data_IF_683140777277
#
_entry.id   IF_683140777277
#
_cell.length_a   1.000
_cell.length_b   1.000
_cell.length_c   1.000
_cell.angle_alpha   90.00
_cell.angle_beta   90.00
_cell.angle_gamma   90.00
#
_symmetry.space_group_name_H-M   'P 1'
#
loop_
_entity.id
_entity.type
_entity.pdbx_description
1 polymer ?
#
# COMPACT_ATOMS: atom_id res chain seq x y z
N UNK A 1 -16.86 -23.70 -79.93
CA UNK A 1 -17.52 -23.07 -78.75
C UNK A 1 -17.11 -23.20 -77.90
N UNK A 2 -15.92 -22.61 -77.06
CA UNK A 2 -15.04 -23.21 -75.99
C UNK A 2 -16.06 -22.61 -74.81
N UNK A 3 -16.48 -23.00 -73.72
CA UNK A 3 -16.93 -22.02 -72.86
C UNK A 3 -15.60 -22.16 -71.55
N UNK A 4 -14.86 -20.67 -71.19
CA UNK A 4 -14.15 -20.45 -69.83
C UNK A 4 -14.95 -20.46 -68.59
N UNK A 5 -14.92 -21.25 -67.87
CA UNK A 5 -15.93 -20.66 -66.52
C UNK A 5 -13.92 -20.35 -66.02
N UNK A 6 -14.50 -19.39 -65.53
CA UNK A 6 -13.74 -18.79 -64.69
C UNK A 6 -14.04 -19.04 -62.75
N UNK A 7 -13.48 -19.48 -62.14
CA UNK A 7 -13.74 -19.88 -61.04
C UNK A 7 -12.95 -18.71 -60.17
N UNK A 8 -13.54 -17.86 -59.17
CA UNK A 8 -13.66 -17.02 -58.58
C UNK A 8 -12.91 -17.57 -57.33
N UNK A 9 -11.45 -17.77 -56.97
CA UNK A 9 -11.18 -17.71 -55.19
C UNK A 9 -11.53 -16.86 -54.51
N UNK A 10 -12.52 -16.98 -54.13
CA UNK A 10 -12.67 -15.62 -52.74
C UNK A 10 -11.65 -16.02 -51.69
N UNK A 11 -10.63 -15.83 -51.55
CA UNK A 11 -9.56 -16.03 -50.18
C UNK A 11 -10.57 -15.05 -49.21
N UNK A 12 -11.25 -16.11 -48.24
CA UNK A 12 -11.61 -15.26 -46.75
C UNK A 12 -10.12 -15.16 -45.97
N UNK A 13 -10.10 -13.83 -46.10
CA UNK A 13 -9.09 -13.34 -45.25
C UNK A 13 -9.95 -13.09 -43.92
N UNK A 14 -9.25 -14.21 -43.14
CA UNK A 14 -9.94 -14.46 -41.48
C UNK A 14 -8.85 -13.14 -40.92
N UNK A 15 -9.38 -11.96 -40.52
CA UNK A 15 -8.04 -11.40 -39.99
C UNK A 15 -8.41 -11.24 -38.73
N UNK A 16 -7.01 -12.17 -37.97
CA UNK A 16 -6.68 -12.05 -36.57
C UNK A 16 -7.67 -11.07 -36.21
N UNK A 17 -8.47 -10.18 -35.74
CA UNK A 17 -8.76 -9.68 -34.37
C UNK A 17 -7.72 -9.73 -33.19
N UNK A 18 -6.49 -9.12 -33.45
CA UNK A 18 -5.70 -9.40 -32.16
C UNK A 18 -6.25 -8.15 -31.28
N UNK A 19 -6.87 -9.32 -29.92
CA UNK A 19 -7.37 -8.33 -29.03
C UNK A 19 -6.77 -7.25 -28.35
N UNK A 20 -6.76 -5.85 -28.04
CA UNK A 20 -5.95 -4.88 -27.59
C UNK A 20 -5.94 -5.31 -25.88
N UNK A 21 -4.59 -5.57 -25.65
CA UNK A 21 -4.11 -5.35 -23.77
C UNK A 21 -4.97 -4.81 -23.41
N UNK A 22 -5.47 -4.50 -22.01
CA UNK A 22 -6.78 -3.89 -21.34
C UNK A 22 -5.66 -3.22 -20.27
N UNK A 23 -5.36 -1.67 -20.70
CA UNK A 23 -5.15 -1.13 -19.82
C UNK A 23 -5.36 -0.98 -18.29
N UNK A 24 -4.62 -1.14 -17.52
CA UNK A 24 -4.66 -1.13 -15.73
C UNK A 24 -3.60 -0.04 -15.29
N UNK A 25 -3.88 0.77 -14.53
CA UNK A 25 -3.05 1.11 -13.58
C UNK A 25 -3.55 1.03 -12.27
N UNK A 26 -2.09 0.39 -11.37
CA UNK A 26 -2.31 0.33 -10.00
C UNK A 26 -1.45 0.93 -9.53
N UNK A 27 -2.19 1.62 -8.17
CA UNK A 27 -1.72 2.61 -7.16
C UNK A 27 -0.88 1.63 -6.01
N UNK A 28 0.64 2.06 -5.66
CA UNK A 28 0.96 1.22 -4.98
C UNK A 28 1.95 2.01 -3.99
N UNK A 29 2.32 1.83 -2.40
CA UNK A 29 3.47 2.46 -1.98
C UNK A 29 5.02 1.45 -2.23
N UNK A 30 5.88 1.70 -1.67
CA UNK A 30 7.15 1.55 -1.60
C UNK A 30 7.15 -0.06 -0.54
N UNK A 31 6.17 -0.29 -0.15
CA UNK A 31 6.02 -1.68 0.88
C UNK A 31 6.68 -2.66 0.30
N UNK A 32 7.49 -3.89 1.24
CA UNK A 32 8.17 -5.00 0.37
C UNK A 32 7.23 -6.17 0.21
N UNK A 33 5.84 -5.73 1.10
CA UNK A 33 4.89 -7.20 0.56
C UNK A 33 4.30 -7.13 -0.94
N UNK A 34 4.24 -5.42 -1.34
CA UNK A 34 3.95 -5.57 -2.68
C UNK A 34 5.05 -5.99 -4.25
N UNK A 35 6.15 -6.36 -3.66
CA UNK A 35 6.97 -6.60 -4.56
C UNK A 35 6.81 -7.77 -5.79
N UNK A 36 5.52 -8.69 -5.50
CA UNK A 36 5.31 -9.68 -5.91
C UNK A 36 4.77 -9.02 -7.48
N UNK A 37 3.80 -7.90 -7.07
CA UNK A 37 3.07 -7.10 -8.60
C UNK A 37 3.98 -6.59 -9.38
N UNK A 38 5.11 -5.87 -8.56
CA UNK A 38 6.55 -5.35 -9.80
C UNK A 38 7.18 -6.89 -10.60
N UNK A 39 7.45 -7.76 -9.61
CA UNK A 39 7.90 -9.00 -10.37
C UNK A 39 7.08 -9.27 -11.77
N UNK A 40 6.28 -9.19 -11.23
CA UNK A 40 4.54 -9.66 -12.64
C UNK A 40 4.65 -9.07 -13.46
N UNK A 41 4.65 -7.77 -13.36
CA UNK A 41 4.89 -6.81 -14.39
C UNK A 41 6.28 -6.55 -15.47
N UNK A 42 7.73 -6.50 -14.85
CA UNK A 42 8.51 -6.79 -15.21
C UNK A 42 8.91 -8.01 -15.82
N UNK A 43 8.57 -9.41 -15.56
CA UNK A 43 8.47 -10.50 -16.14
C UNK A 43 7.22 -10.59 -17.25
N UNK A 44 6.76 -9.48 -17.36
CA UNK A 44 6.01 -9.73 -18.52
C UNK A 44 4.78 -10.67 -18.10
N UNK A 45 4.37 -10.94 -16.86
CA UNK A 45 2.79 -11.62 -16.61
C UNK A 45 1.83 -11.23 -17.22
N UNK A 46 1.83 -9.95 -16.33
CA UNK A 46 0.65 -9.46 -17.10
C UNK A 46 0.17 -9.33 -18.43
N UNK A 47 1.38 -8.95 -19.51
CA UNK A 47 1.23 -9.36 -20.80
C UNK A 47 1.00 -10.66 -21.27
N UNK A 48 1.09 -11.20 -20.85
CA UNK A 48 1.07 -12.51 -21.26
C UNK A 48 -0.52 -13.12 -20.99
N UNK A 49 -1.31 -12.21 -20.31
CA UNK A 49 -2.88 -12.63 -20.07
C UNK A 49 -3.37 -11.22 -20.44
N UNK A 50 -2.95 -10.47 -21.43
CA UNK A 50 -3.13 -9.45 -22.49
C UNK A 50 -3.93 -8.02 -21.38
N UNK A 51 -3.04 -8.06 -20.17
CA UNK A 51 -2.66 -6.97 -19.49
C UNK A 51 -2.03 -5.75 -19.76
N UNK A 52 -2.19 -4.78 -20.11
CA UNK A 52 -0.71 -3.52 -20.14
C UNK A 52 -1.05 -3.27 -18.93
N UNK A 53 0.19 -3.22 -17.75
CA UNK A 53 0.11 -2.62 -16.61
C UNK A 53 0.76 -1.33 -16.24
N UNK A 54 0.33 -0.24 -15.84
CA UNK A 54 1.62 0.73 -15.38
C UNK A 54 0.96 0.39 -13.59
N UNK A 55 2.37 0.62 -12.89
CA UNK A 55 2.43 0.68 -11.62
C UNK A 55 2.56 2.33 -11.07
N UNK A 56 2.10 2.92 -10.60
CA UNK A 56 1.95 4.17 -10.20
C UNK A 56 2.32 4.37 -8.29
N UNK A 57 3.62 5.28 -8.03
CA UNK A 57 3.69 5.54 -6.78
C UNK A 57 2.75 6.14 -5.86
N UNK A 58 1.99 5.92 -4.94
CA UNK A 58 1.11 7.05 -4.37
C UNK A 58 0.53 6.66 -2.94
N UNK A 59 0.77 7.57 -2.71
CA UNK A 59 1.13 7.92 -0.89
C UNK A 59 -0.55 6.89 -0.86
N UNK A 60 -0.69 6.50 0.29
CA UNK A 60 -1.89 4.95 0.97
C UNK A 60 -2.94 6.35 1.09
N UNK A 61 -3.19 7.64 1.63
CA UNK A 61 -3.93 8.56 1.92
C UNK A 61 -4.54 8.98 0.65
N UNK A 62 -3.62 8.99 -0.38
CA UNK A 62 -3.98 9.83 -2.20
C UNK A 62 -4.10 9.03 -2.73
N UNK A 63 -4.69 7.31 -2.62
CA UNK A 63 -4.67 6.35 -3.42
C UNK A 63 -6.42 6.69 -4.22
N UNK A 64 -7.31 6.59 -2.56
CA UNK A 64 -8.72 6.88 -3.20
C UNK A 64 -8.90 7.86 -3.85
N UNK A 65 -8.05 9.24 -3.80
CA UNK A 65 -8.83 9.66 -4.91
C UNK A 65 -8.16 9.43 -6.63
N UNK A 66 -7.28 8.97 -6.22
CA UNK A 66 -6.57 8.44 -7.41
C UNK A 66 -7.62 7.48 -8.12
N UNK A 67 -8.57 6.39 -7.33
CA UNK A 67 -9.56 5.84 -7.50
C UNK A 67 -10.52 6.24 -8.09
N UNK A 68 -11.00 7.45 -7.27
CA UNK A 68 -11.97 8.86 -7.87
C UNK A 68 -11.98 9.71 -8.59
N UNK A 69 -10.59 9.73 -9.56
CA UNK A 69 -10.54 10.52 -10.51
C UNK A 69 -10.22 9.17 -12.02
N UNK A 70 -10.03 8.60 -11.46
CA UNK A 70 -10.25 7.00 -12.91
C UNK A 70 -8.36 7.23 -13.17
N UNK A 71 -7.52 7.79 -12.29
CA UNK A 71 -5.83 8.05 -12.85
C UNK A 71 -5.43 6.42 -12.41
N UNK A 72 -6.27 5.45 -11.62
CA UNK A 72 -6.27 4.31 -11.24
C UNK A 72 -6.96 3.42 -11.30
N UNK A 73 -7.20 2.16 -11.33
CA UNK A 73 -8.50 1.29 -11.45
C UNK A 73 -8.21 0.17 -10.63
N UNK A 74 -6.62 0.56 -10.22
CA UNK A 74 -6.51 -0.95 -8.96
C UNK A 74 -5.70 -0.59 -8.28
N UNK A 75 -5.67 -0.71 -7.10
CA UNK A 75 -4.47 -0.64 -5.96
C UNK A 75 -4.17 -1.88 -5.06
N UNK A 76 -2.73 -1.31 -4.40
CA UNK A 76 -2.41 -2.64 -3.37
C UNK A 76 -2.44 -1.56 -2.00
N UNK A 77 -3.72 -2.30 -1.47
CA UNK A 77 -3.42 -1.24 0.31
C UNK A 77 -4.81 -2.77 1.25
N UNK A 78 -4.43 -2.04 2.39
CA UNK A 78 -4.21 -2.60 3.91
C UNK A 78 -5.78 -2.63 3.83
N UNK A 79 -6.37 -3.91 4.47
CA UNK A 79 -7.74 -4.39 4.20
C UNK A 79 -8.92 -3.00 5.11
N UNK A 80 -8.37 -2.56 6.31
CA UNK A 80 -8.71 -0.95 7.27
C UNK A 80 -8.87 -0.10 6.00
N UNK A 81 -8.07 0.14 5.53
CA UNK A 81 -8.11 1.63 4.23
C UNK A 81 -8.95 1.01 3.23
N UNK A 82 -9.54 -0.25 2.76
CA UNK A 82 -10.44 -0.38 1.89
C UNK A 82 -11.61 -0.40 2.43
N UNK A 83 -11.85 -0.65 3.68
CA UNK A 83 -13.08 -0.79 4.59
C UNK A 83 -13.06 1.16 4.46
N UNK A 84 -12.13 1.42 5.30
CA UNK A 84 -12.51 3.35 4.89
C UNK A 84 -12.87 4.00 4.09
N UNK A 85 -12.35 3.57 2.83
CA UNK A 85 -12.63 4.02 1.37
C UNK A 85 -13.67 3.81 1.07
N UNK A 86 -14.30 2.73 1.29
CA UNK A 86 -15.52 2.03 1.02
C UNK A 86 -17.12 2.79 1.56
N UNK A 87 -16.75 2.86 3.17
CA UNK A 87 -17.55 4.16 3.83
C UNK A 87 -17.66 5.11 3.63
N UNK A 88 -16.45 6.00 3.00
CA UNK A 88 -16.41 7.12 2.34
C UNK A 88 -16.84 7.26 1.07
N UNK A 89 -17.48 6.01 0.49
CA UNK A 89 -18.35 6.50 -0.93
C UNK A 89 -17.24 6.44 -2.16
N UNK A 90 -15.77 5.40 -1.70
CA UNK A 90 -15.43 5.21 -2.84
C UNK A 90 -15.61 3.80 -3.02
N UNK A 91 -16.43 3.23 -4.34
CA UNK A 91 -16.33 1.84 -4.69
C UNK A 91 -15.19 0.99 -4.78
N UNK A 92 -15.15 0.27 -3.79
CA UNK A 92 -13.85 -0.89 -4.29
C UNK A 92 -14.59 -2.19 -3.95
N UNK A 93 -14.00 -2.75 -4.54
CA UNK A 93 -13.59 -4.66 -4.63
C UNK A 93 -12.15 -5.41 -3.86
N UNK A 94 -12.38 -5.75 -3.52
CA UNK A 94 -10.91 -6.91 -2.84
C UNK A 94 -11.00 -7.85 -3.65
N UNK A 95 -9.88 -8.34 -4.22
CA UNK A 95 -9.91 -9.16 -5.28
C UNK A 95 -9.24 -11.02 -4.66
N UNK A 96 -7.96 -10.26 -3.97
CA UNK A 96 -7.27 -11.56 -3.30
C UNK A 96 -5.80 -10.60 -2.06
N UNK A 97 -5.73 -11.20 -1.25
CA UNK A 97 -4.37 -10.73 -0.27
C UNK A 97 -2.96 -11.37 -0.62
N UNK A 98 -2.35 -9.98 -0.81
CA UNK A 98 -0.77 -10.53 -1.46
C UNK A 98 -0.05 -10.42 -0.08
N UNK A 99 -0.23 -10.33 1.28
CA UNK A 99 0.31 -10.74 2.05
C UNK A 99 -0.22 -10.30 3.75
N UNK A 100 0.51 -10.64 4.63
CA UNK A 100 0.16 -10.38 5.96
C UNK A 100 1.54 -10.00 6.79
N UNK A 101 1.05 -8.77 7.63
CA UNK A 101 2.48 -8.54 8.07
C UNK A 101 3.25 -8.65 9.35
N UNK A 102 4.19 -9.72 9.58
CA UNK A 102 4.94 -10.26 10.34
C UNK A 102 5.71 -9.86 10.62
N UNK A 103 5.68 -9.07 11.72
CA UNK A 103 7.24 -7.76 12.41
C UNK A 103 7.26 -7.20 11.31
N UNK A 104 6.63 -6.57 10.24
CA UNK A 104 7.15 -5.58 9.10
C UNK A 104 6.73 -4.35 9.66
N UNK A 105 5.96 -4.19 10.04
CA UNK A 105 5.02 -2.59 10.87
C UNK A 105 5.71 -2.66 12.18
N UNK A 106 5.98 -1.83 12.63
CA UNK A 106 6.37 -1.01 14.38
C UNK A 106 6.43 0.33 14.21
N UNK A 107 6.72 0.24 16.02
CA UNK A 107 6.51 1.43 16.67
C UNK A 107 7.98 2.09 16.93
N UNK A 108 8.39 2.87 16.41
CA UNK A 108 9.71 3.22 16.74
C UNK A 108 10.17 4.84 18.11
N UNK A 109 10.66 3.97 18.77
CA UNK A 109 10.13 5.29 20.20
C UNK A 109 11.99 5.75 20.30
N UNK A 110 12.20 7.12 20.58
CA UNK A 110 12.99 8.16 21.30
C UNK A 110 13.23 7.09 22.50
N UNK A 111 14.76 7.32 22.82
CA UNK A 111 15.42 6.91 24.07
C UNK A 111 14.40 7.40 25.32
N UNK A 112 14.22 6.72 26.85
CA UNK A 112 13.03 7.20 27.89
C UNK A 112 11.75 6.49 27.84
N UNK A 113 11.08 6.31 26.41
CA UNK A 113 9.92 5.29 26.21
C UNK A 113 10.14 4.16 26.04
N UNK A 114 9.40 3.38 27.26
CA UNK A 114 10.14 2.04 26.85
C UNK A 114 9.18 0.83 26.65
N UNK A 115 7.51 1.49 26.82
CA UNK A 115 6.15 0.50 26.36
C UNK A 115 5.27 1.83 25.98
N UNK A 116 3.90 1.62 25.12
CA UNK A 116 3.18 2.11 24.58
C UNK A 116 2.37 2.92 25.34
N UNK A 117 2.41 3.01 26.64
CA UNK A 117 1.49 4.07 27.65
C UNK A 117 2.42 5.32 28.02
N UNK A 118 3.94 5.34 27.70
CA UNK A 118 4.97 6.60 28.06
C UNK A 118 4.24 7.23 26.55
N UNK A 119 3.73 6.71 25.88
CA UNK A 119 3.39 7.67 24.30
C UNK A 119 2.05 9.12 24.93
N UNK A 120 1.38 8.80 25.94
CA UNK A 120 0.47 10.29 26.70
C UNK A 120 1.44 11.38 26.82
N UNK A 121 0.79 11.94 25.99
CA UNK A 121 1.00 13.71 25.58
C UNK A 121 1.83 13.95 24.86
N UNK A 122 2.71 12.73 24.23
CA UNK A 122 4.25 12.46 23.62
C UNK A 122 3.66 13.14 22.11
N UNK A 123 4.69 13.20 21.09
CA UNK A 123 4.34 13.52 19.55
C UNK A 123 4.98 12.22 18.78
N UNK A 124 3.70 12.09 17.68
CA UNK A 124 3.82 10.46 17.31
C UNK A 124 3.69 10.69 15.65
N UNK A 125 4.50 10.74 14.64
CA UNK A 125 4.70 10.56 14.00
C UNK A 125 3.49 8.99 13.11
N UNK A 126 2.54 9.26 12.51
CA UNK A 126 1.51 8.39 11.91
C UNK A 126 1.51 9.05 10.46
N UNK A 127 1.09 8.14 9.49
CA UNK A 127 0.63 8.83 8.42
C UNK A 127 -1.06 9.39 8.61
N UNK A 128 -1.81 9.99 7.81
CA UNK A 128 -3.03 10.45 7.66
C UNK A 128 -4.15 9.42 8.52
N UNK A 129 -5.02 9.74 9.07
CA UNK A 129 -6.46 8.95 9.08
C UNK A 129 -6.77 7.91 7.77
N UNK A 130 -6.94 6.37 8.05
CA UNK A 130 -7.91 5.83 7.29
C UNK A 130 -6.14 5.15 6.40
N UNK A 131 -5.18 4.93 6.59
CA UNK A 131 -3.97 4.60 6.64
C UNK A 131 -3.58 3.34 7.70
N UNK A 132 -2.82 2.47 7.21
CA UNK A 132 -1.91 1.46 8.28
C UNK A 132 -1.28 2.09 8.91
N UNK A 133 -0.11 3.06 8.83
CA UNK A 133 0.44 3.17 10.01
C UNK A 133 -0.51 4.00 11.22
N UNK A 134 -1.51 4.87 10.91
CA UNK A 134 -2.18 5.41 11.77
C UNK A 134 -3.12 4.76 12.58
N UNK A 135 -3.85 3.35 11.44
CA UNK A 135 -4.65 1.85 12.44
C UNK A 135 -3.87 1.20 13.34
N UNK A 136 -2.41 1.50 12.79
CA UNK A 136 -1.79 0.37 13.54
C UNK A 136 -1.20 1.12 15.39
N UNK A 137 -1.13 2.56 14.97
CA UNK A 137 -1.05 3.36 16.34
C UNK A 137 -2.51 3.68 16.95
N UNK A 138 -3.55 3.61 16.24
CA UNK A 138 -4.59 3.94 17.21
C UNK A 138 -5.04 2.63 17.87
N UNK A 139 -5.03 1.09 17.05
CA UNK A 139 -4.93 -0.24 17.47
C UNK A 139 -4.03 -0.52 18.70
N UNK A 140 -2.38 0.07 18.70
CA UNK A 140 -1.63 -0.42 19.49
C UNK A 140 -2.03 0.09 21.17
N UNK A 141 -2.36 1.94 20.96
CA UNK A 141 -2.94 2.66 21.78
C UNK A 141 -4.06 2.19 22.95
N UNK A 142 -4.70 1.89 21.70
CA UNK A 142 -6.14 1.35 22.32
C UNK A 142 -6.05 0.27 23.35
N UNK A 143 -4.76 -0.99 22.89
CA UNK A 143 -4.83 -2.29 23.60
C UNK A 143 -4.03 -1.93 25.04
N UNK A 144 -3.43 -0.19 25.09
CA UNK A 144 -2.56 -0.31 26.02
C UNK A 144 -3.28 0.74 27.01
N UNK A 145 -4.63 1.07 27.10
CA UNK A 145 -5.45 1.76 27.97
C UNK A 145 -5.33 3.83 26.95
N UNK A 146 -4.70 3.66 26.04
CA UNK A 146 -5.12 4.97 25.68
C UNK A 146 -5.56 5.17 24.50
N UNK A 147 -5.88 6.30 23.53
CA UNK A 147 -6.31 6.72 22.40
C UNK A 147 -6.05 7.97 21.24
N UNK A 148 -6.23 7.79 20.38
CA UNK A 148 -5.49 8.91 19.10
C UNK A 148 -5.52 10.30 19.91
N UNK A 149 -6.42 10.65 20.99
CA UNK A 149 -6.92 11.70 21.76
C UNK A 149 -5.45 12.43 22.81
N UNK A 150 -4.79 11.16 23.27
CA UNK A 150 -3.58 11.17 24.23
C UNK A 150 -2.51 11.60 23.71
N UNK A 151 -2.44 11.58 22.27
CA UNK A 151 -1.31 11.98 21.86
C UNK A 151 -1.18 12.96 20.62
N UNK A 152 -0.63 13.83 20.46
CA UNK A 152 -0.06 14.46 19.23
C UNK A 152 0.67 13.64 17.86
N UNK A 153 -0.23 13.45 17.03
CA UNK A 153 -0.12 12.74 15.45
C UNK A 153 0.37 14.02 14.81
N UNK A 154 1.84 13.57 14.16
CA UNK A 154 2.11 14.71 12.50
C UNK A 154 1.79 13.43 11.68
N UNK A 155 1.37 14.19 10.38
CA UNK A 155 1.13 12.98 9.27
C UNK A 155 2.30 13.21 8.72
N UNK A 156 3.45 12.66 9.24
CA UNK A 156 4.53 12.13 7.79
C UNK A 156 4.17 10.42 7.29
N UNK A 157 4.55 10.54 6.19
CA UNK A 157 4.37 8.70 5.34
C UNK A 157 5.56 8.31 6.11
N UNK A 158 5.71 7.01 6.05
CA UNK A 158 6.35 5.55 6.93
C UNK A 158 8.11 6.34 6.61
N UNK A 159 8.43 6.47 5.30
CA UNK A 159 9.68 6.29 4.59
C UNK A 159 10.45 7.85 5.88
N UNK A 160 8.83 8.99 5.79
CA UNK A 160 9.72 10.56 6.51
C UNK A 160 9.63 10.57 8.13
N UNK A 161 8.95 9.39 7.94
CA UNK A 161 8.89 9.16 9.95
C UNK A 161 9.94 8.80 9.84
N UNK A 162 10.58 7.61 9.33
CA UNK A 162 11.95 6.71 9.75
C UNK A 162 12.97 7.62 9.56
N UNK A 163 12.79 8.65 8.58
CA UNK A 163 13.96 9.48 8.40
C UNK A 163 14.08 10.68 9.46
N UNK A 164 12.86 11.02 10.10
CA UNK A 164 12.52 11.75 11.01
C UNK A 164 13.29 11.67 12.30
N UNK A 165 12.85 10.43 12.59
CA UNK A 165 13.61 9.65 13.75
C UNK A 165 15.11 9.00 13.39
N UNK A 166 15.77 8.44 12.80
CA UNK A 166 16.99 8.95 12.53
C UNK A 166 17.75 10.28 12.43
N UNK A 167 16.99 11.12 12.15
CA UNK A 167 17.73 12.55 12.06
C UNK A 167 17.88 13.60 13.67
N UNK A 168 17.11 12.62 14.26
CA UNK A 168 16.83 12.88 15.76
C UNK A 168 16.01 14.26 15.78
N UNK A 169 15.20 14.33 15.06
CA UNK A 169 14.58 15.79 14.57
C UNK A 169 13.81 15.85 15.97
N UNK A 170 13.85 17.26 16.63
CA UNK A 170 13.42 17.89 17.65
C UNK A 170 12.13 17.82 17.97
N UNK A 171 11.31 17.56 19.28
CA UNK A 171 10.04 17.21 19.32
C UNK A 171 8.90 15.91 18.80
N UNK A 172 9.60 15.23 17.80
CA UNK A 172 9.21 14.30 17.20
C UNK A 172 9.93 13.31 18.77
N UNK A 173 8.61 12.50 19.44
CA UNK A 173 8.68 11.22 20.13
C UNK A 173 9.10 10.05 19.60
N UNK A 174 8.00 9.62 19.03
CA UNK A 174 7.67 8.17 18.48
C UNK A 174 7.33 8.19 16.84
N UNK A 175 7.87 7.24 16.16
CA UNK A 175 6.98 6.51 14.60
C UNK A 175 6.37 5.56 14.31
N UNK A 176 5.70 5.51 13.54
CA UNK A 176 5.51 4.22 13.00
C UNK A 176 5.39 4.20 11.59
N UNK A 177 6.34 3.25 10.92
CA UNK A 177 6.59 2.99 10.16
C UNK A 177 6.67 1.73 10.01
N UNK A 178 7.33 1.18 8.42
CA UNK A 178 7.14 -0.29 8.08
C UNK A 178 8.42 -0.67 7.23
N UNK A 179 8.72 -1.68 6.76
CA UNK A 179 9.87 -1.99 6.11
C UNK A 179 9.77 -1.39 4.85
N UNK A 180 10.80 -1.09 3.88
CA UNK A 180 12.07 -1.37 4.18
C UNK A 180 12.99 -0.20 5.67
N UNK A 181 11.97 0.96 6.04
CA UNK A 181 12.65 1.68 6.36
C UNK A 181 12.97 1.59 7.86
N UNK A 182 11.73 0.85 8.54
CA UNK A 182 12.02 0.12 9.39
C UNK A 182 13.61 -0.75 9.98
N UNK A 183 14.18 -1.23 8.51
CA UNK A 183 15.14 -1.94 8.91
C UNK A 183 16.49 -0.78 8.80
N UNK A 184 15.99 0.24 8.13
CA UNK A 184 16.72 1.59 7.98
C UNK A 184 17.23 1.83 9.31
N UNK A 185 15.79 2.13 10.33
CA UNK A 185 16.02 2.91 12.20
C UNK A 185 16.86 1.83 12.69
N UNK A 186 16.58 0.40 12.62
CA UNK A 186 16.84 -1.02 13.28
C UNK A 186 18.99 -0.95 12.69
N UNK A 187 19.14 -0.14 11.37
CA UNK A 187 20.50 0.24 11.48
C UNK A 187 21.04 0.94 12.22
N UNK A 188 20.05 2.02 12.96
CA UNK A 188 20.86 2.87 13.45
C UNK A 188 20.58 3.11 15.32
N UNK A 189 21.09 2.27 15.92
CA UNK A 189 20.03 1.97 17.82
C UNK A 189 20.06 3.45 18.34
N UNK A 190 20.99 4.44 17.99
CA UNK A 190 20.91 5.52 18.42
C UNK A 190 19.73 6.51 18.19
N UNK A 191 18.81 6.19 16.48
CA UNK A 191 18.43 6.89 16.39
C UNK A 191 16.53 6.51 17.52
N UNK A 192 16.81 5.56 18.37
CA UNK A 192 15.76 4.80 18.69
C UNK A 192 15.56 3.75 18.90
N UNK A 193 14.34 3.04 19.94
CA UNK A 193 14.28 1.66 20.19
C UNK A 193 12.90 0.84 19.53
N UNK A 194 12.98 -0.17 18.76
CA UNK A 194 11.34 -0.48 17.79
C UNK A 194 10.65 -1.26 19.24
N UNK A 195 9.55 -0.63 20.18
CA UNK A 195 9.32 -1.26 21.19
C UNK A 195 7.91 -2.40 20.58
N UNK A 196 7.63 -2.45 19.85
CA UNK A 196 6.20 -2.68 19.08
C UNK A 196 6.41 -3.21 18.05
N UNK A 197 5.79 -4.19 17.31
CA UNK A 197 5.57 -4.33 15.70
C UNK A 197 4.30 -5.44 15.41
N UNK A 198 4.23 -5.51 13.91
CA UNK A 198 3.21 -6.73 14.43
C UNK A 198 3.13 -8.37 14.40
N UNK A 199 4.48 -8.14 15.11
CA UNK A 199 4.55 -9.72 15.93
C UNK A 199 3.53 -9.91 17.09
N UNK A 200 3.49 -8.57 17.77
CA UNK A 200 3.00 -8.07 19.19
C UNK A 200 1.32 -7.63 18.89
N UNK A 201 1.16 -7.24 17.58
CA UNK A 201 -0.25 -6.69 17.29
C UNK A 201 -0.55 -7.05 15.48
N UNK A 202 -0.82 -8.13 15.32
CA UNK A 202 -1.17 -9.02 14.28
C UNK A 202 -2.31 -8.40 13.77
N UNK A 203 -2.01 -6.70 13.40
CA UNK A 203 -3.99 -6.12 12.84
C UNK A 203 -3.49 -5.95 11.09
N UNK A 204 -2.13 -6.18 10.23
CA UNK A 204 -1.85 -5.63 9.44
C UNK A 204 -1.77 -6.58 7.96
N UNK A 205 -2.74 -6.46 7.21
CA UNK A 205 -3.00 -7.30 5.79
C UNK A 205 -3.19 -6.75 4.84
N UNK A 206 -2.23 -7.26 3.97
CA UNK A 206 -2.34 -6.05 2.39
C UNK A 206 -2.91 -6.96 1.35
N UNK A 207 -4.28 -6.45 0.86
CA UNK A 207 -4.67 -6.98 -0.33
C UNK A 207 -4.67 -6.30 -1.78
N UNK A 208 -4.98 -6.70 -2.84
CA UNK A 208 -5.00 -6.09 -3.80
C UNK A 208 -6.67 -5.82 -4.13
N UNK A 209 -7.28 -4.90 -4.84
CA UNK A 209 -8.45 -4.42 -5.40
C UNK A 209 -8.73 -3.44 -6.62
N UNK A 210 -9.93 -3.70 -6.84
CA UNK A 210 -10.20 -2.80 -7.56
C UNK A 210 -11.40 -1.74 -7.79
N UNK A 211 -11.70 -0.68 -8.48
CA UNK A 211 -13.13 -0.44 -8.56
C UNK A 211 -14.04 -1.47 -9.37
N UNK A 212 -15.22 -1.68 -8.91
CA UNK A 212 -16.42 -2.31 -9.69
C UNK A 212 -16.27 -1.64 -11.32
N UNK A 213 -17.11 -2.66 -11.34
CA UNK A 213 -16.98 -2.32 -13.26
C UNK A 213 -18.59 -1.85 -12.84
#
# INVERSE_FOLDING_TARGET
MKKLLALSLVTLACGVAQAQDVKVAIGMSGWTGFAPLTLAKEAGLFKKHGLDVSIKKIPQKDRHLAIASGDIQCAATTVETWIAWNANGVATTQIFQLDKSYGADGMVVKPGITKISDLKGKTVAASAPGTAPYFGLAWMLKKNGLSTKDVKIVNLEPQAAANAMIAGTSGLDAAMTYEPYLSAVRAKPEAGTIIATTLDYPMVMDTFGCTPK
#
